data_IF_632951644154
#
_entry.id   IF_632951644154
#
_cell.length_a   1.000
_cell.length_b   1.000
_cell.length_c   1.000
_cell.angle_alpha   90.00
_cell.angle_beta   90.00
_cell.angle_gamma   90.00
#
_symmetry.space_group_name_H-M   'P 1'
#
loop_
_entity.id
_entity.type
_entity.pdbx_description
1 polymer ?
#
# COMPACT_ATOMS: atom_id res chain seq x y z
N UNK A 1 5.87 32.88 -15.79
CA UNK A 1 4.73 31.84 -15.50
C UNK A 1 4.42 30.40 -16.85
N UNK A 2 4.57 30.84 -17.40
CA UNK A 2 4.87 29.39 -18.66
C UNK A 2 6.30 28.47 -18.24
N UNK A 3 7.55 28.42 -17.96
CA UNK A 3 8.49 27.79 -18.27
C UNK A 3 7.70 26.83 -16.65
N UNK A 4 7.32 27.54 -15.70
CA UNK A 4 7.03 26.73 -13.86
C UNK A 4 6.08 25.45 -14.38
N UNK A 5 5.04 26.04 -15.74
CA UNK A 5 3.84 25.24 -15.96
C UNK A 5 4.28 24.04 -16.84
N UNK A 6 5.49 23.98 -17.92
CA UNK A 6 5.91 23.05 -18.69
C UNK A 6 6.76 22.28 -17.77
N UNK A 7 7.69 22.68 -16.71
CA UNK A 7 8.08 21.50 -15.78
C UNK A 7 6.85 20.59 -14.77
N UNK A 8 5.97 21.58 -14.32
CA UNK A 8 4.80 20.80 -13.53
C UNK A 8 3.97 19.64 -15.04
N UNK A 9 3.80 20.14 -16.12
CA UNK A 9 3.49 18.74 -16.99
C UNK A 9 4.47 17.47 -17.14
N UNK A 10 5.54 18.08 -17.40
CA UNK A 10 6.71 16.84 -17.87
C UNK A 10 6.97 16.67 -17.06
N UNK A 11 7.04 17.17 -15.44
CA UNK A 11 7.31 15.67 -13.93
C UNK A 11 6.10 15.37 -13.77
N UNK A 12 4.83 15.65 -13.98
CA UNK A 12 3.48 14.84 -14.04
C UNK A 12 3.74 13.93 -14.98
N UNK A 13 3.69 13.81 -16.31
CA UNK A 13 4.52 12.68 -17.44
C UNK A 13 4.80 11.85 -16.97
N UNK A 14 6.41 12.31 -16.47
CA UNK A 14 7.04 11.29 -16.15
C UNK A 14 6.61 10.66 -15.06
N UNK A 15 6.21 11.49 -13.49
CA UNK A 15 6.02 10.48 -12.65
C UNK A 15 4.56 9.73 -13.06
N UNK A 16 3.89 9.94 -14.07
CA UNK A 16 2.76 9.24 -13.80
C UNK A 16 3.46 7.91 -15.46
N UNK A 17 4.20 7.95 -15.69
CA UNK A 17 4.57 7.02 -17.45
C UNK A 17 5.78 6.02 -16.02
N UNK A 18 5.88 6.67 -14.76
CA UNK A 18 6.62 5.96 -13.82
C UNK A 18 5.55 4.47 -12.62
N UNK A 19 4.94 5.08 -12.66
CA UNK A 19 3.40 4.82 -12.06
C UNK A 19 3.06 3.20 -13.28
N UNK A 20 2.70 3.71 -14.13
CA UNK A 20 1.66 3.13 -15.16
C UNK A 20 2.91 1.46 -15.24
N UNK A 21 4.44 2.10 -15.31
CA UNK A 21 5.23 1.29 -15.71
C UNK A 21 5.40 0.28 -14.83
N UNK A 22 5.30 0.61 -13.64
CA UNK A 22 5.61 -0.20 -12.40
C UNK A 22 4.68 -0.97 -11.91
N UNK A 23 3.16 -0.79 -12.00
CA UNK A 23 2.03 -1.37 -11.49
C UNK A 23 2.12 -2.77 -13.11
N UNK A 24 2.29 -2.22 -14.57
CA UNK A 24 2.44 -3.49 -15.72
C UNK A 24 3.53 -4.27 -15.66
N UNK A 25 4.56 -3.73 -14.72
CA UNK A 25 5.75 -4.75 -14.75
C UNK A 25 5.44 -5.39 -13.74
N UNK A 26 4.39 -5.29 -12.18
CA UNK A 26 3.84 -6.17 -11.50
C UNK A 26 3.11 -6.89 -11.46
N UNK A 27 1.95 -6.62 -12.72
CA UNK A 27 1.09 -7.25 -12.93
C UNK A 27 1.29 -8.45 -14.03
N UNK A 28 2.52 -7.96 -15.13
CA UNK A 28 3.24 -8.83 -16.03
C UNK A 28 4.18 -10.07 -15.47
N UNK A 29 4.28 -9.55 -13.94
CA UNK A 29 5.64 -11.25 -13.38
C UNK A 29 4.26 -11.91 -12.74
N UNK A 30 3.33 -11.38 -11.96
CA UNK A 30 2.31 -11.69 -11.24
C UNK A 30 1.30 -12.57 -12.02
N UNK A 31 1.11 -12.42 -13.49
CA UNK A 31 0.84 -13.37 -14.50
C UNK A 31 1.60 -14.26 -15.31
N UNK A 32 2.58 -13.94 -15.47
CA UNK A 32 4.00 -15.24 -15.72
C UNK A 32 3.77 -15.87 -14.93
N UNK A 33 4.20 -15.59 -13.34
CA UNK A 33 3.88 -16.45 -11.87
C UNK A 33 2.67 -17.55 -12.55
N UNK A 34 1.61 -17.33 -12.75
CA UNK A 34 0.06 -17.67 -12.87
C UNK A 34 0.22 -18.13 -13.76
N UNK A 35 1.12 -18.73 -15.29
CA UNK A 35 1.49 -19.22 -16.40
C UNK A 35 0.55 -18.85 -17.37
N UNK A 36 0.10 -17.34 -17.47
CA UNK A 36 -1.46 -16.77 -18.04
C UNK A 36 -0.51 -15.19 -18.63
N UNK A 37 0.32 -14.68 -19.47
CA UNK A 37 1.48 -13.60 -19.57
C UNK A 37 -0.20 -12.62 -19.93
N UNK A 38 0.22 -11.26 -19.73
CA UNK A 38 -1.07 -10.08 -19.93
C UNK A 38 -2.34 -10.74 -19.76
N UNK A 39 -2.68 -11.87 -18.67
CA UNK A 39 -4.08 -11.77 -17.98
C UNK A 39 -4.58 -10.49 -17.78
N UNK A 40 -4.28 -10.07 -16.83
CA UNK A 40 -4.72 -8.98 -16.10
C UNK A 40 -4.99 -7.80 -16.91
N UNK A 41 -4.19 -7.28 -17.85
CA UNK A 41 -4.55 -6.18 -18.32
C UNK A 41 -5.60 -6.80 -19.39
N UNK A 42 -5.33 -8.06 -20.18
CA UNK A 42 -6.68 -8.66 -21.41
C UNK A 42 -7.88 -8.72 -20.27
N UNK A 43 -7.64 -8.97 -19.16
CA UNK A 43 -9.35 -9.16 -18.47
C UNK A 43 -9.69 -7.27 -18.36
N UNK A 44 -9.05 -6.39 -17.64
CA UNK A 44 -9.51 -5.63 -17.62
C UNK A 44 -10.43 -4.94 -18.67
N UNK A 45 -9.18 -5.04 -19.81
CA UNK A 45 -9.60 -4.74 -21.65
C UNK A 45 -10.63 -4.91 -21.73
N UNK A 46 -11.15 -6.29 -21.63
CA UNK A 46 -12.67 -6.91 -22.05
C UNK A 46 -13.43 -6.35 -21.18
N UNK A 47 -13.32 -6.12 -19.93
CA UNK A 47 -14.58 -5.30 -19.13
C UNK A 47 -14.83 -3.94 -19.22
N UNK A 48 -13.95 -3.27 -19.71
CA UNK A 48 -13.85 -1.93 -20.15
C UNK A 48 -14.71 -1.53 -21.94
N UNK A 49 -13.60 -1.98 -22.62
CA UNK A 49 -14.61 -2.20 -24.11
C UNK A 49 -15.93 -2.53 -24.21
N UNK A 50 -15.54 -4.20 -24.18
CA UNK A 50 -16.55 -5.54 -24.11
C UNK A 50 -17.68 -5.58 -22.82
N UNK A 51 -17.52 -4.66 -21.94
CA UNK A 51 -18.56 -4.95 -20.59
C UNK A 51 -18.67 -6.30 -20.02
N UNK A 52 -17.38 -7.16 -20.22
CA UNK A 52 -17.15 -8.53 -19.53
C UNK A 52 -17.11 -8.37 -18.11
N UNK A 53 -18.03 -8.70 -17.63
CA UNK A 53 -18.15 -8.89 -15.76
C UNK A 53 -18.13 -9.89 -15.40
N UNK A 54 -18.16 -11.07 -16.08
CA UNK A 54 -17.03 -12.27 -15.80
C UNK A 54 -16.02 -12.89 -16.16
N UNK A 55 -14.85 -13.11 -15.48
CA UNK A 55 -13.60 -13.62 -15.78
C UNK A 55 -13.48 -14.98 -17.04
N UNK A 56 -14.81 -15.67 -16.33
CA UNK A 56 -14.53 -17.05 -16.96
C UNK A 56 -14.46 -17.12 -18.44
N UNK A 57 -13.78 -18.14 -18.92
CA UNK A 57 -12.60 -18.57 -20.16
C UNK A 57 -12.60 -16.90 -21.07
N UNK A 58 -12.15 -15.91 -20.74
CA UNK A 58 -11.79 -14.55 -21.48
C UNK A 58 -10.15 -15.12 -21.28
N UNK A 59 -9.91 -15.33 -22.75
CA UNK A 59 -8.35 -15.59 -23.33
C UNK A 59 -7.77 -13.54 -23.26
N UNK A 60 -7.03 -13.57 -22.67
CA UNK A 60 -6.50 -12.46 -23.23
C UNK A 60 -5.98 -12.32 -24.69
N UNK A 61 -6.64 -10.61 -25.21
CA UNK A 61 -6.57 -10.36 -26.58
C UNK A 61 -5.33 -9.15 -26.68
N UNK A 62 -4.75 -9.42 -28.00
CA UNK A 62 -3.81 -8.02 -28.41
C UNK A 62 -4.66 -7.10 -28.18
N UNK A 63 -6.10 -6.80 -28.64
CA UNK A 63 -6.82 -5.54 -28.94
C UNK A 63 -7.17 -5.19 -27.58
N UNK A 64 -7.51 -6.05 -26.26
CA UNK A 64 -7.73 -5.89 -24.95
C UNK A 64 -6.91 -5.16 -24.36
N UNK A 65 -5.31 -5.80 -24.42
CA UNK A 65 -4.29 -5.33 -23.70
C UNK A 65 -3.92 -3.86 -24.00
N UNK A 66 -3.76 -4.14 -25.18
CA UNK A 66 -2.85 -2.53 -25.77
C UNK A 66 -4.33 -1.45 -25.39
N UNK A 67 -5.57 -1.70 -25.96
CA UNK A 67 -6.72 -0.82 -25.17
C UNK A 67 -6.42 -0.41 -23.94
N UNK A 68 -6.55 -1.61 -22.75
CA UNK A 68 -6.40 -1.07 -21.20
C UNK A 68 -5.10 -0.35 -21.00
N UNK A 69 -3.51 -1.06 -21.80
CA UNK A 69 -2.31 -0.03 -21.51
C UNK A 69 -2.38 1.23 -22.04
N UNK A 70 -3.27 1.82 -22.61
CA UNK A 70 -3.19 3.34 -23.42
C UNK A 70 -4.40 3.63 -22.91
N UNK A 71 -5.41 3.33 -22.06
CA UNK A 71 -6.27 4.01 -21.10
C UNK A 71 -5.62 3.88 -19.68
N UNK A 72 -4.36 3.16 -18.86
CA UNK A 72 -3.94 2.94 -17.89
C UNK A 72 -2.86 3.79 -18.24
N UNK A 73 -2.14 4.05 -19.10
CA UNK A 73 -0.84 5.07 -19.37
C UNK A 73 -1.54 6.30 -18.97
N UNK A 74 -2.42 6.71 -19.64
CA UNK A 74 -3.46 8.06 -19.62
C UNK A 74 -3.85 8.22 -18.47
N UNK A 75 -4.13 7.43 -17.64
CA UNK A 75 -5.05 7.87 -16.23
C UNK A 75 -3.94 7.83 -15.44
N UNK A 76 -2.82 6.91 -15.65
CA UNK A 76 -1.58 7.62 -14.53
C UNK A 76 -1.02 8.79 -14.90
N UNK A 77 -0.90 9.40 -16.24
CA UNK A 77 -0.39 10.60 -16.62
C UNK A 77 -1.15 11.39 -16.28
N UNK A 78 -2.64 11.53 -15.95
CA UNK A 78 -3.65 12.41 -15.61
C UNK A 78 -3.60 12.74 -14.17
N UNK A 79 -3.14 11.50 -13.05
CA UNK A 79 -2.92 11.38 -11.67
C UNK A 79 -1.32 11.56 -11.11
N UNK A 80 -0.33 11.55 -12.39
CA UNK A 80 1.24 12.22 -12.25
C UNK A 80 0.56 13.94 -12.47
N UNK A 81 0.00 14.38 -13.19
CA UNK A 81 0.01 15.65 -13.42
C UNK A 81 -0.51 16.22 -11.79
N UNK A 82 -1.63 15.46 -11.50
CA UNK A 82 -2.10 16.34 -10.47
C UNK A 82 -1.32 16.00 -9.58
N UNK A 83 -0.57 14.94 -9.07
CA UNK A 83 0.69 14.77 -8.57
C UNK A 83 2.00 16.19 -8.25
N UNK A 84 2.16 15.89 -9.16
CA UNK A 84 2.75 17.05 -9.63
C UNK A 84 2.89 18.17 -8.87
N UNK A 85 1.55 18.96 -9.32
CA UNK A 85 0.98 20.02 -9.15
C UNK A 85 0.84 20.27 -7.89
N UNK A 86 0.58 19.80 -7.05
CA UNK A 86 0.95 19.24 -5.60
C UNK A 86 1.84 19.25 -4.93
N UNK A 87 2.83 18.40 -5.53
CA UNK A 87 4.02 18.65 -5.22
C UNK A 87 4.96 20.53 -5.31
N UNK A 88 4.51 20.70 -6.58
CA UNK A 88 4.93 22.15 -6.95
C UNK A 88 4.74 23.27 -5.88
N UNK A 89 3.00 22.80 -5.66
CA UNK A 89 2.47 23.62 -4.59
C UNK A 89 3.29 23.23 -3.48
N UNK A 90 3.59 22.09 -2.52
CA UNK A 90 3.82 21.72 -1.36
C UNK A 90 5.43 22.26 -0.97
N UNK A 91 6.28 23.03 -2.41
CA UNK A 91 7.25 23.44 -2.08
C UNK A 91 7.16 25.11 -0.91
N UNK A 92 6.55 25.36 -1.44
CA UNK A 92 6.04 26.38 -0.58
C UNK A 92 5.06 26.61 0.78
N UNK A 93 4.05 25.40 0.89
CA UNK A 93 3.22 25.13 1.83
C UNK A 93 3.41 23.38 2.19
N UNK A 94 4.53 22.88 2.99
CA UNK A 94 5.03 21.34 2.79
C UNK A 94 3.37 20.98 3.34
N UNK A 95 2.49 21.43 4.37
CA UNK A 95 1.39 21.17 5.02
C UNK A 95 0.36 20.47 3.70
N UNK A 96 0.53 21.00 2.52
CA UNK A 96 0.00 20.65 1.88
C UNK A 96 0.51 18.93 0.85
N UNK A 97 1.68 18.45 1.79
CA UNK A 97 1.76 16.64 1.11
C UNK A 97 0.82 16.03 1.93
N UNK A 98 -0.01 16.99 3.01
CA UNK A 98 -1.01 15.82 3.41
C UNK A 98 -2.60 15.89 2.52
N UNK A 99 -2.25 16.73 1.18
CA UNK A 99 -2.97 16.24 -0.11
C UNK A 99 -2.58 14.83 -0.39
N UNK A 100 -1.55 14.97 -0.67
CA UNK A 100 -0.86 13.23 -1.04
C UNK A 100 -1.30 12.27 -0.18
N UNK A 101 -1.55 12.16 0.70
CA UNK A 101 -1.75 11.28 1.46
C UNK A 101 -3.52 10.92 1.42
N UNK A 102 -3.87 11.77 1.49
CA UNK A 102 -5.67 12.05 1.15
C UNK A 102 -5.49 11.51 -0.58
N UNK A 103 -4.58 11.95 -1.89
CA UNK A 103 -4.75 11.59 -3.35
C UNK A 103 -4.75 10.30 -2.92
N UNK A 104 -3.90 9.36 -2.37
CA UNK A 104 -3.68 8.02 -2.47
C UNK A 104 -4.87 7.68 -1.99
N UNK A 105 -5.55 7.86 -0.79
CA UNK A 105 -5.93 6.89 -0.06
C UNK A 105 -7.14 7.04 -1.00
N UNK A 106 -7.91 8.27 -1.52
CA UNK A 106 -9.33 8.77 -2.42
C UNK A 106 -8.76 7.75 -3.76
N UNK A 107 -7.64 7.41 -4.51
CA UNK A 107 -7.61 6.94 -5.41
C UNK A 107 -7.09 5.40 -5.35
N UNK A 108 -6.33 4.59 -4.17
CA UNK A 108 -7.22 3.56 -3.79
C UNK A 108 -8.67 3.01 -3.51
N UNK A 109 -9.36 4.16 -3.10
CA UNK A 109 -11.22 3.74 -2.68
C UNK A 109 -11.49 3.85 -4.12
N UNK A 110 -10.88 4.54 -4.94
CA UNK A 110 -11.83 5.05 -6.09
C UNK A 110 -11.58 3.67 -7.25
N UNK A 111 -9.90 3.19 -7.43
CA UNK A 111 -9.74 1.73 -7.89
C UNK A 111 -10.46 0.33 -7.67
N UNK A 112 -10.75 0.58 -6.47
CA UNK A 112 -11.57 -0.20 -5.97
C UNK A 112 -12.81 -0.31 -6.12
N UNK A 113 -13.59 1.06 -6.33
CA UNK A 113 -14.64 1.15 -6.36
C UNK A 113 -15.11 1.09 -7.67
N UNK A 114 -13.96 1.59 -8.74
CA UNK A 114 -14.19 0.73 -10.55
C UNK A 114 -14.17 -0.47 -11.08
N UNK A 115 -13.00 -1.22 -10.13
CA UNK A 115 -13.37 -2.91 -10.16
C UNK A 115 -14.56 -3.26 -9.45
N UNK A 116 -15.10 -2.94 -8.44
CA UNK A 116 -15.86 -3.44 -7.61
C UNK A 116 -17.49 -3.34 -9.13
N UNK A 117 -17.26 -2.25 -9.66
CA UNK A 117 -18.12 -1.77 -10.50
C UNK A 117 -18.27 -2.58 -11.73
N UNK A 118 -17.72 -3.18 -11.93
CA UNK A 118 -17.10 -4.12 -13.33
C UNK A 118 -17.25 -5.44 -12.67
N UNK A 119 -17.35 -5.69 -11.42
CA UNK A 119 -18.28 -6.67 -10.63
C UNK A 119 -17.25 -7.84 -9.45
N UNK A 120 -17.90 -8.17 -8.73
CA UNK A 120 -17.58 -8.95 -8.14
C UNK A 120 -16.60 -10.21 -7.83
N UNK A 121 -16.75 -10.86 -9.63
CA UNK A 121 -15.77 -12.02 -9.87
C UNK A 121 -14.83 -11.61 -10.67
N UNK A 122 -14.65 -9.99 -11.12
CA UNK A 122 -13.51 -9.30 -11.26
C UNK A 122 -12.25 -9.07 -10.26
N UNK A 123 -12.96 -8.86 -9.18
CA UNK A 123 -12.06 -8.12 -7.90
C UNK A 123 -11.22 -9.60 -7.11
N UNK A 124 -12.10 -10.64 -7.60
CA UNK A 124 -11.93 -12.05 -7.29
C UNK A 124 -10.98 -12.29 -8.24
N UNK A 125 -10.69 -12.67 -9.56
CA UNK A 125 -10.00 -12.73 -10.78
C UNK A 125 -8.56 -12.17 -10.52
N UNK A 126 -8.72 -10.84 -10.56
CA UNK A 126 -7.28 -9.77 -10.23
C UNK A 126 -6.62 -9.91 -8.88
N UNK A 127 -7.39 -10.65 -7.64
CA UNK A 127 -6.72 -10.45 -6.83
C UNK A 127 -6.47 -9.51 -6.13
N UNK A 128 -7.32 -8.70 -5.04
CA UNK A 128 -7.13 -7.16 -4.48
C UNK A 128 -5.87 -7.26 -4.21
N UNK A 129 -5.25 -7.78 -3.42
CA UNK A 129 -4.01 -7.84 -2.86
C UNK A 129 -2.84 -7.86 -3.59
N UNK A 130 -2.81 -7.63 -4.72
CA UNK A 130 -2.09 -7.57 -6.74
C UNK A 130 -2.36 -6.23 -6.55
N UNK A 131 -3.50 -6.17 -6.44
CA UNK A 131 -4.05 -4.54 -6.88
C UNK A 131 -3.66 -3.33 -6.12
N UNK A 132 -3.62 -3.61 -4.76
CA UNK A 132 -2.96 -2.95 -3.47
C UNK A 132 -1.38 -2.86 -4.08
N UNK A 133 -0.68 -3.93 -3.55
CA UNK A 133 0.66 -3.81 -4.18
C UNK A 133 1.04 -3.29 -4.64
N UNK A 134 0.29 -3.60 -6.41
CA UNK A 134 0.61 -2.79 -7.36
C UNK A 134 0.71 -1.05 -7.04
N UNK A 135 -0.36 -0.50 -6.57
CA UNK A 135 -0.86 0.72 -6.55
C UNK A 135 0.39 1.06 -5.43
N UNK A 136 0.51 0.45 -4.20
CA UNK A 136 1.34 1.05 -3.68
C UNK A 136 3.24 1.25 -4.01
N UNK A 137 3.31 0.28 -4.62
CA UNK A 137 4.66 0.03 -5.32
C UNK A 137 5.14 1.45 -6.62
N UNK A 138 3.90 1.57 -7.25
CA UNK A 138 3.53 2.99 -8.04
C UNK A 138 4.11 4.30 -7.25
N UNK A 139 2.91 4.65 -6.33
CA UNK A 139 2.90 5.57 -5.43
C UNK A 139 4.27 5.94 -4.94
N UNK A 140 5.05 4.54 -4.46
CA UNK A 140 6.43 4.61 -3.76
C UNK A 140 7.41 5.20 -4.98
N UNK A 141 7.03 4.44 -6.16
CA UNK A 141 8.22 5.12 -7.40
C UNK A 141 7.51 6.18 -8.09
N UNK A 142 6.64 6.86 -8.11
CA UNK A 142 6.44 8.21 -8.12
C UNK A 142 6.91 9.09 -6.96
N UNK A 143 6.36 9.13 -5.76
CA UNK A 143 6.76 9.48 -4.29
C UNK A 143 8.96 9.90 -4.56
N UNK A 144 9.24 8.83 -4.83
CA UNK A 144 10.87 8.69 -5.34
C UNK A 144 11.15 10.03 -5.80
N UNK A 145 10.42 9.43 -7.50
CA UNK A 145 10.96 10.51 -8.36
C UNK A 145 10.74 11.81 -7.68
N UNK A 146 9.73 11.88 -7.33
CA UNK A 146 9.22 13.38 -6.85
C UNK A 146 10.62 14.04 -5.99
N UNK A 147 10.40 13.33 -4.60
CA UNK A 147 12.09 13.64 -3.95
C UNK A 147 13.41 13.76 -4.10
N UNK A 148 13.48 13.05 -5.53
CA UNK A 148 14.63 13.24 -6.12
C UNK A 148 14.77 14.32 -6.78
N UNK A 149 14.19 14.55 -7.45
CA UNK A 149 13.55 16.13 -7.96
C UNK A 149 13.70 17.05 -7.62
N UNK A 150 12.82 17.05 -5.92
CA UNK A 150 13.20 17.85 -5.05
C UNK A 150 13.46 17.70 -3.59
N UNK A 151 14.70 17.57 -3.74
CA UNK A 151 15.79 17.56 -3.15
C UNK A 151 15.62 18.26 -1.71
N UNK A 152 15.54 19.71 -1.90
CA UNK A 152 15.23 20.81 -0.84
C UNK A 152 13.97 20.24 0.00
N UNK A 153 13.06 19.76 -0.39
CA UNK A 153 11.63 19.13 0.02
C UNK A 153 11.77 18.13 1.06
N UNK A 154 12.58 17.23 0.33
CA UNK A 154 12.97 15.50 1.36
C UNK A 154 14.02 16.21 2.57
N UNK A 155 14.76 17.10 1.83
CA UNK A 155 15.77 17.25 3.42
C UNK A 155 15.11 18.25 4.44
N UNK A 156 13.72 19.09 4.24
CA UNK A 156 13.26 19.66 5.01
C UNK A 156 12.20 19.02 5.60
N UNK A 157 11.37 17.63 5.21
CA UNK A 157 10.83 16.79 5.68
C UNK A 157 11.04 15.25 6.40
N UNK A 158 12.09 14.96 6.01
CA UNK A 158 13.04 13.62 6.33
C UNK A 158 14.10 13.37 7.01
N UNK A 159 14.80 14.86 6.36
CA UNK A 159 16.07 14.72 7.58
C UNK A 159 17.27 13.42 6.60
N UNK A 160 17.39 12.72 7.56
CA UNK A 160 18.53 11.45 7.44
C UNK A 160 17.28 10.38 7.09
N UNK A 161 17.80 9.94 5.80
CA UNK A 161 17.60 9.00 4.93
C UNK A 161 17.46 7.88 5.96
N UNK A 162 18.91 7.15 6.12
CA UNK A 162 19.51 6.04 6.59
C UNK A 162 19.02 5.90 7.92
N UNK A 163 18.34 7.29 8.98
CA UNK A 163 17.89 7.06 10.28
C UNK A 163 16.58 6.97 10.02
N UNK A 164 15.88 7.06 8.99
CA UNK A 164 14.08 7.19 8.87
C UNK A 164 14.01 5.46 8.48
N UNK A 165 14.27 4.97 7.73
CA UNK A 165 14.85 3.24 6.88
C UNK A 165 14.74 2.59 8.27
N UNK A 166 15.92 2.48 9.19
CA UNK A 166 16.56 2.15 9.74
C UNK A 166 15.14 2.21 10.82
N UNK A 167 14.82 3.20 11.47
CA UNK A 167 13.56 3.31 12.85
C UNK A 167 12.58 2.32 11.93
N UNK A 168 11.70 2.37 10.41
CA UNK A 168 10.59 1.78 9.77
C UNK A 168 10.92 0.60 10.05
N UNK A 169 12.25 0.11 9.62
CA UNK A 169 12.25 -1.31 9.87
C UNK A 169 12.32 -2.26 10.67
N UNK A 170 12.57 -1.11 11.71
CA UNK A 170 12.68 -2.02 13.47
C UNK A 170 11.21 -1.71 13.44
N UNK A 171 10.44 -0.99 13.46
CA UNK A 171 8.91 -0.52 14.09
C UNK A 171 8.24 -1.71 13.56
N UNK A 172 8.51 -1.80 12.07
CA UNK A 172 7.80 -2.79 10.81
C UNK A 172 7.86 -4.23 11.38
N UNK A 173 9.67 -4.72 11.77
CA UNK A 173 9.51 -5.74 12.19
C UNK A 173 9.15 -5.91 13.45
N UNK A 174 9.17 -5.45 14.21
CA UNK A 174 8.81 -5.21 15.57
C UNK A 174 7.37 -6.00 15.80
N UNK A 175 6.87 -5.37 14.75
CA UNK A 175 5.32 -5.82 14.58
C UNK A 175 4.91 -6.45 14.10
N UNK A 176 6.00 -7.05 12.83
CA UNK A 176 5.50 -8.17 12.05
C UNK A 176 5.97 -9.37 13.32
N UNK A 177 6.52 -8.78 14.55
CA UNK A 177 7.22 -10.12 15.11
C UNK A 177 5.95 -10.22 16.06
N UNK A 178 5.08 -8.91 16.73
CA UNK A 178 4.18 -9.32 17.38
C UNK A 178 2.99 -10.10 16.65
N UNK A 179 2.66 -10.04 15.56
CA UNK A 179 1.56 -10.45 15.11
C UNK A 179 1.69 -11.96 14.93
N UNK A 180 3.23 -12.14 14.58
CA UNK A 180 3.54 -13.79 14.28
C UNK A 180 3.55 -14.70 15.79
N UNK A 181 3.88 -13.92 17.02
CA UNK A 181 3.86 -14.38 18.13
C UNK A 181 2.35 -14.65 18.44
N UNK A 182 1.39 -13.60 18.53
CA UNK A 182 0.18 -13.21 18.57
C UNK A 182 -0.82 -14.30 18.17
N UNK A 183 -0.20 -14.82 16.82
CA UNK A 183 -0.93 -16.19 15.78
C UNK A 183 -0.69 -17.41 16.32
N UNK A 184 1.05 -17.35 16.67
CA UNK A 184 1.74 -18.53 16.88
C UNK A 184 1.07 -19.40 18.18
N UNK A 185 0.73 -18.00 19.66
CA UNK A 185 0.54 -18.62 20.68
C UNK A 185 -1.09 -19.28 20.32
N UNK A 186 -2.26 -18.65 19.34
CA UNK A 186 -3.20 -18.92 19.17
C UNK A 186 -3.48 -20.58 18.53
N UNK A 187 -2.33 -20.79 17.69
CA UNK A 187 -1.94 -22.06 17.25
C UNK A 187 -1.92 -22.65 17.47
N UNK A 188 -0.89 -22.53 18.85
CA UNK A 188 -0.43 -23.69 19.51
C UNK A 188 -1.99 -24.06 20.80
N UNK A 189 -2.58 -22.62 21.08
CA UNK A 189 -3.76 -23.27 22.16
C UNK A 189 -4.93 -23.90 20.55
N UNK A 190 -4.38 -23.92 19.45
CA UNK A 190 -5.40 -24.85 19.04
C UNK A 190 -4.82 -26.57 18.46
N UNK A 191 -3.67 -26.58 18.80
CA UNK A 191 -2.89 -28.09 19.10
C UNK A 191 -2.39 -27.80 17.71
N UNK A 192 -2.29 -26.91 16.85
CA UNK A 192 -1.84 -26.82 15.20
C UNK A 192 -1.00 -25.67 15.55
N UNK A 193 0.48 -25.56 16.05
CA UNK A 193 1.46 -24.61 16.31
C UNK A 193 2.09 -24.24 14.25
N UNK A 194 2.03 -22.98 13.69
CA UNK A 194 2.04 -22.63 12.75
C UNK A 194 1.00 -23.28 11.88
N UNK A 195 -0.26 -23.32 12.01
CA UNK A 195 -1.04 -23.38 11.18
C UNK A 195 -1.50 -22.01 10.47
N UNK A 196 -1.49 -20.78 11.13
CA UNK A 196 -1.72 -19.51 10.51
C UNK A 196 -0.63 -19.37 8.89
N UNK A 197 0.69 -19.52 9.35
CA UNK A 197 1.26 -18.95 8.59
C UNK A 197 1.88 -20.20 7.45
N UNK A 198 1.44 -21.45 8.04
CA UNK A 198 1.06 -22.48 6.76
C UNK A 198 -0.22 -22.07 6.06
N UNK A 199 -1.26 -21.93 6.60
CA UNK A 199 -2.91 -21.95 6.01
C UNK A 199 -2.85 -20.35 4.44
N UNK A 200 -2.07 -19.15 5.14
CA UNK A 200 -2.02 -17.97 4.34
C UNK A 200 -0.69 -18.18 3.35
N UNK A 201 0.33 -19.06 3.15
CA UNK A 201 1.44 -19.36 2.43
C UNK A 201 0.90 -20.52 1.59
N UNK A 202 -0.09 -21.23 1.90
CA UNK A 202 -0.45 -22.23 0.70
C UNK A 202 -1.94 -21.46 0.12
N UNK A 203 -2.75 -21.06 0.88
CA UNK A 203 -3.38 -20.06 0.29
C UNK A 203 -3.31 -19.10 -0.57
N UNK A 204 -2.59 -17.83 -0.17
CA UNK A 204 -2.42 -16.62 -0.89
C UNK A 204 -0.87 -17.13 -1.79
N UNK A 205 -0.09 -17.97 -1.26
CA UNK A 205 1.49 -18.03 -1.91
C UNK A 205 1.22 -19.61 -2.94
N UNK A 206 0.18 -19.86 -3.14
CA UNK A 206 0.30 -21.21 -3.39
C UNK A 206 1.06 -21.99 -3.32
N UNK A 207 1.76 -22.50 -1.93
CA UNK A 207 2.96 -23.27 -2.19
C UNK A 207 2.48 -24.70 -1.94
N UNK A 208 3.13 -25.60 -2.08
CA UNK A 208 2.58 -26.82 -1.98
C UNK A 208 3.02 -27.61 -0.96
N UNK A 209 3.76 -27.69 -0.39
CA UNK A 209 4.52 -28.14 0.92
C UNK A 209 4.74 -27.13 1.95
N UNK A 210 4.07 -27.54 3.04
CA UNK A 210 4.08 -26.98 4.40
C UNK A 210 5.01 -25.67 4.84
N UNK A 211 6.50 -26.03 4.53
CA UNK A 211 7.62 -25.65 5.04
C UNK A 211 7.90 -24.29 3.99
N UNK A 212 7.87 -24.26 2.85
CA UNK A 212 7.53 -23.36 1.64
C UNK A 212 6.79 -22.59 2.43
N UNK A 213 5.92 -22.90 2.56
CA UNK A 213 4.46 -22.80 2.70
C UNK A 213 4.80 -21.22 3.77
N UNK A 214 5.23 -21.80 5.52
CA UNK A 214 5.67 -21.34 5.92
C UNK A 214 6.94 -20.21 6.11
N UNK A 215 7.85 -20.84 5.02
CA UNK A 215 9.21 -19.70 5.38
C UNK A 215 8.79 -18.86 4.46
N UNK A 216 7.95 -18.81 3.11
CA UNK A 216 7.79 -17.54 2.04
C UNK A 216 6.96 -16.92 2.72
N UNK A 217 5.56 -17.66 3.43
CA UNK A 217 5.11 -16.36 3.92
C UNK A 217 5.15 -15.72 5.00
N UNK A 218 6.39 -16.12 5.84
CA UNK A 218 7.26 -15.58 6.88
C UNK A 218 7.99 -14.17 6.54
N UNK A 219 8.40 -15.02 5.28
CA UNK A 219 9.90 -13.55 4.16
C UNK A 219 8.58 -11.97 3.44
N UNK A 220 7.76 -13.16 3.23
CA UNK A 220 6.79 -11.56 3.04
C UNK A 220 5.86 -10.96 3.36
N UNK A 221 5.91 -11.75 4.70
CA UNK A 221 5.12 -11.01 6.29
C UNK A 221 5.99 -10.07 6.52
N UNK A 222 7.06 -10.39 6.78
CA UNK A 222 8.44 -9.67 6.80
C UNK A 222 8.48 -8.25 5.71
N UNK A 223 9.22 -8.29 5.12
CA UNK A 223 9.02 -7.51 3.96
C UNK A 223 7.69 -6.46 4.08
N UNK A 224 6.90 -6.88 3.71
CA UNK A 224 5.50 -6.46 3.66
C UNK A 224 5.53 -5.07 4.99
N UNK A 225 5.98 -5.73 6.29
CA UNK A 225 5.52 -4.63 7.85
C UNK A 225 6.85 -3.86 7.65
N UNK A 226 8.21 -4.31 7.16
CA UNK A 226 9.30 -3.24 6.60
C UNK A 226 8.92 -1.94 6.30
N UNK A 227 8.25 -2.53 4.85
CA UNK A 227 8.15 -1.29 4.00
C UNK A 227 7.04 -0.37 4.94
N UNK A 228 5.86 -0.76 5.23
CA UNK A 228 4.73 -0.04 5.69
C UNK A 228 5.67 0.43 7.02
N UNK A 229 6.48 -0.25 7.82
CA UNK A 229 7.07 0.77 9.19
C UNK A 229 7.48 2.06 8.22
N UNK A 230 8.16 1.85 7.15
CA UNK A 230 9.35 3.12 6.48
C UNK A 230 8.14 4.16 6.37
N UNK A 231 7.22 3.78 6.08
CA UNK A 231 6.33 4.58 5.21
C UNK A 231 5.57 5.43 7.01
N UNK A 232 5.54 4.75 7.71
CA UNK A 232 4.83 5.37 9.09
C UNK A 232 6.44 5.57 9.86
N UNK A 233 7.50 5.64 9.44
CA UNK A 233 8.54 6.56 10.04
C UNK A 233 8.98 7.85 9.43
N UNK A 234 8.72 7.65 8.14
CA UNK A 234 8.30 8.67 7.11
C UNK A 234 7.37 9.87 7.58
N UNK A 235 6.17 9.36 7.65
CA UNK A 235 5.39 10.64 8.34
C UNK A 235 5.59 10.86 9.99
N UNK A 236 6.15 10.14 10.74
CA UNK A 236 6.17 10.72 12.03
C UNK A 236 7.39 11.52 11.96
N UNK A 237 8.30 10.97 11.05
CA UNK A 237 9.95 12.20 10.87
C UNK A 237 8.96 13.54 10.33
N UNK A 238 8.31 13.75 9.20
CA UNK A 238 7.33 15.13 8.76
C UNK A 238 6.47 15.47 9.77
N UNK A 239 5.83 14.31 11.17
CA UNK A 239 5.36 15.23 11.88
C UNK A 239 6.15 15.91 12.69
N UNK A 240 7.21 15.30 12.84
CA UNK A 240 8.43 16.49 14.50
C UNK A 240 8.52 17.62 13.61
N UNK A 241 8.71 17.85 12.60
CA UNK A 241 8.64 19.20 12.06
C UNK A 241 7.40 19.51 11.47
N UNK A 242 6.15 19.64 11.13
CA UNK A 242 4.96 19.57 10.61
C UNK A 242 4.00 19.10 11.78
N UNK A 243 2.95 19.65 12.72
CA UNK A 243 2.35 19.04 13.38
C UNK A 243 1.15 18.57 12.61
N UNK A 244 0.71 19.01 11.59
CA UNK A 244 -0.43 18.12 10.21
C UNK A 244 0.03 16.98 9.77
N UNK A 245 0.97 16.58 10.13
CA UNK A 245 1.39 15.41 9.39
C UNK A 245 0.79 14.34 10.40
N UNK A 246 0.88 14.42 12.09
CA UNK A 246 -0.15 13.51 12.84
C UNK A 246 -1.09 12.94 11.85
N UNK A 247 -1.92 13.78 11.63
CA UNK A 247 -3.29 13.74 11.30
C UNK A 247 -3.15 12.69 9.33
N UNK A 248 -2.23 13.03 9.00
CA UNK A 248 -1.66 12.22 7.74
C UNK A 248 -1.29 10.72 8.11
N UNK A 249 -0.64 10.28 9.62
CA UNK A 249 -0.24 9.31 9.93
C UNK A 249 -1.52 8.46 10.62
N UNK A 250 -2.88 9.31 11.00
CA UNK A 250 -3.81 8.87 11.30
C UNK A 250 -4.86 8.12 9.87
N UNK A 251 -4.65 9.20 9.01
CA UNK A 251 -5.45 9.19 7.79
C UNK A 251 -4.77 7.58 7.14
N UNK A 252 -3.74 7.90 6.95
CA UNK A 252 -2.94 6.16 6.03
C UNK A 252 -3.11 4.95 7.32
N UNK A 253 -2.78 5.24 8.54
CA UNK A 253 -2.98 4.17 9.08
C UNK A 253 -4.67 3.77 9.37
N UNK A 254 -5.73 4.87 9.40
CA UNK A 254 -7.38 3.87 9.10
C UNK A 254 -7.53 3.47 8.04
N UNK A 255 -7.15 4.37 6.80
CA UNK A 255 -7.17 3.57 5.59
C UNK A 255 -6.74 2.57 5.35
N UNK A 256 -5.53 1.76 5.51
CA UNK A 256 -4.78 1.01 5.82
C UNK A 256 -5.81 -0.41 6.81
N UNK A 257 -6.24 0.06 7.95
CA UNK A 257 -7.39 -0.79 8.89
C UNK A 257 -8.19 -1.30 7.84
N UNK A 258 -9.20 0.48 7.69
CA UNK A 258 -10.32 -0.07 6.84
C UNK A 258 -10.25 -0.64 5.39
N UNK A 259 -9.01 -0.46 5.12
CA UNK A 259 -8.89 -1.55 3.30
C UNK A 259 -8.40 -2.99 3.89
N UNK A 260 -7.63 -2.70 4.64
CA UNK A 260 -7.20 -4.34 5.31
C UNK A 260 -7.98 -5.30 5.53
N UNK A 261 -9.02 -4.80 6.51
CA UNK A 261 -10.16 -5.27 7.19
C UNK A 261 -11.16 -5.74 5.89
N UNK A 262 -11.73 -4.76 4.90
CA UNK A 262 -12.50 -5.04 4.18
C UNK A 262 -11.81 -5.43 2.96
N UNK A 263 -10.81 -5.64 2.76
CA UNK A 263 -10.14 -6.90 1.51
C UNK A 263 -10.10 -8.30 2.15
N UNK A 264 -9.68 -8.37 3.25
CA UNK A 264 -10.43 -9.89 4.25
C UNK A 264 -11.80 -10.30 4.09
N UNK A 265 -12.73 -8.73 4.38
CA UNK A 265 -14.37 -9.11 4.16
C UNK A 265 -15.03 -9.52 2.51
N UNK A 266 -14.18 -9.31 1.87
CA UNK A 266 -14.84 -8.70 0.11
C UNK A 266 -14.24 -9.90 -0.63
N UNK A 267 -12.97 -10.16 -0.31
CA UNK A 267 -12.27 -11.08 -1.37
C UNK A 267 -11.40 -12.12 -0.30
N UNK A 268 -11.08 -12.50 0.66
CA UNK A 268 -10.50 -13.38 1.61
C UNK A 268 -11.51 -13.48 2.32
N UNK A 269 -12.82 -13.86 2.60
CA UNK A 269 -13.92 -14.54 3.05
C UNK A 269 -13.35 -15.84 3.84
N UNK A 270 -12.52 -16.80 2.83
CA UNK A 270 -12.16 -18.08 3.11
C UNK A 270 -11.35 -18.31 4.53
N UNK A 271 -10.67 -17.18 4.59
CA UNK A 271 -9.58 -16.77 5.76
C UNK A 271 -10.44 -16.87 7.10
N UNK A 272 -11.68 -16.13 6.56
CA UNK A 272 -12.99 -16.12 8.17
C UNK A 272 -13.05 -17.33 8.03
N UNK A 273 -13.23 -18.22 7.21
CA UNK A 273 -14.02 -19.75 7.44
C UNK A 273 -12.63 -20.29 8.41
N UNK A 274 -11.20 -20.12 8.49
CA UNK A 274 -10.58 -20.85 8.98
C UNK A 274 -9.65 -20.20 10.12
N UNK A 275 -10.08 -18.47 9.95
CA UNK A 275 -9.39 -18.03 11.02
C UNK A 275 -10.47 -16.77 11.82
N UNK A 276 -10.55 -16.53 12.70
CA UNK A 276 -11.58 -15.76 13.58
C UNK A 276 -11.49 -14.35 12.80
N UNK A 277 -12.13 -13.87 12.78
CA UNK A 277 -12.17 -12.30 12.47
C UNK A 277 -11.77 -11.92 13.49
N UNK A 278 -11.59 -11.61 15.05
CA UNK A 278 -11.28 -11.00 15.98
C UNK A 278 -9.57 -11.21 16.34
N UNK A 279 -9.31 -12.42 15.54
CA UNK A 279 -7.80 -13.02 16.10
C UNK A 279 -6.84 -11.71 15.32
N UNK A 280 -7.70 -11.77 13.93
CA UNK A 280 -6.82 -10.86 13.11
C UNK A 280 -6.54 -9.58 13.58
N UNK A 281 -7.73 -8.88 13.92
CA UNK A 281 -8.71 -7.58 14.47
C UNK A 281 -7.51 -7.65 15.67
N UNK A 282 -7.34 -7.94 16.76
CA UNK A 282 -6.10 -7.75 17.45
C UNK A 282 -5.07 -7.80 17.32
N UNK A 283 -4.58 -8.95 16.22
CA UNK A 283 -3.53 -8.75 15.59
C UNK A 283 -2.93 -7.40 15.18
N UNK A 284 -3.78 -6.76 14.77
CA UNK A 284 -3.58 -5.96 14.12
C UNK A 284 -3.32 -4.33 15.12
N UNK A 285 -4.30 -4.59 15.90
CA UNK A 285 -4.29 -3.40 17.29
C UNK A 285 -3.28 -3.62 17.82
N UNK A 286 -2.75 -4.90 18.26
CA UNK A 286 -1.28 -5.54 18.77
C UNK A 286 -0.07 -5.02 18.09
N UNK A 287 -0.06 -5.10 16.72
CA UNK A 287 0.99 -4.53 15.67
C UNK A 287 0.99 -2.84 15.83
N UNK A 288 -0.25 -2.46 15.68
CA UNK A 288 -0.50 -0.81 15.81
C UNK A 288 0.42 -0.69 16.86
N UNK A 289 -0.15 -0.23 18.32
CA UNK A 289 0.57 -0.10 19.69
C UNK A 289 1.60 -0.26 19.64
N UNK A 290 2.72 -1.71 19.16
CA UNK A 290 3.92 -2.00 18.97
C UNK A 290 4.69 -0.75 18.46
N UNK A 291 4.20 -0.55 17.31
CA UNK A 291 4.72 0.61 16.31
C UNK A 291 4.79 1.91 16.94
N UNK A 292 3.45 2.40 17.17
CA UNK A 292 2.74 3.26 17.84
C UNK A 292 3.83 3.41 18.85
N UNK A 293 4.42 2.85 20.00
CA UNK A 293 5.06 2.68 21.35
C UNK A 293 6.86 2.82 21.40
N UNK A 294 7.03 2.19 19.84
CA UNK A 294 8.42 2.69 19.42
C UNK A 294 8.89 3.98 18.48
N UNK A 295 7.59 4.55 18.02
CA UNK A 295 8.14 5.41 17.50
C UNK A 295 7.75 6.84 18.55
N UNK A 296 7.02 6.77 19.59
CA UNK A 296 6.88 7.59 20.83
C UNK A 296 8.14 7.76 21.30
N UNK A 297 8.35 6.32 21.95
CA UNK A 297 10.09 6.01 22.86
C UNK A 297 10.90 6.63 21.82
N UNK A 298 11.17 6.55 20.76
CA UNK A 298 12.11 7.47 19.65
C UNK A 298 11.87 8.69 19.37
N UNK A 299 10.91 9.00 19.62
CA UNK A 299 10.64 10.43 19.02
C UNK A 299 9.48 11.13 20.55
N UNK A 300 10.77 11.21 21.26
CA UNK A 300 10.25 12.10 22.94
C UNK A 300 9.90 13.51 22.87
N UNK A 301 10.45 14.38 21.61
CA UNK A 301 9.79 15.46 21.14
C UNK A 301 8.03 15.43 21.05
N UNK A 302 8.06 15.02 19.72
CA UNK A 302 6.53 14.38 19.10
C UNK A 302 5.61 14.34 20.09
N UNK A 303 6.09 13.16 21.02
CA UNK A 303 5.41 12.24 22.53
C UNK A 303 5.14 13.60 23.44
N UNK A 304 6.03 14.72 23.36
CA UNK A 304 5.32 15.67 24.85
C UNK A 304 4.57 16.31 24.58
N UNK A 305 4.73 16.80 23.21
CA UNK A 305 3.72 17.58 22.48
C UNK A 305 2.62 17.08 22.06
N UNK A 306 2.12 15.72 21.90
CA UNK A 306 1.15 15.27 22.07
C UNK A 306 0.25 14.93 23.10
N UNK A 307 1.13 14.66 24.14
CA UNK A 307 0.79 14.92 25.79
C UNK A 307 0.26 15.93 26.35
N UNK A 308 0.48 17.02 26.19
CA UNK A 308 0.79 18.68 26.35
C UNK A 308 -0.28 19.19 26.08
N UNK A 309 -0.39 19.11 24.25
CA UNK A 309 -2.16 19.35 24.02
C UNK A 309 -3.31 18.49 24.70
N UNK A 310 -3.16 17.37 25.51
CA UNK A 310 -4.42 17.04 26.26
C UNK A 310 -4.24 17.27 27.39
N UNK A 311 -3.13 17.69 27.61
CA UNK A 311 -3.45 18.57 29.37
C UNK A 311 -3.91 19.80 28.94
N UNK A 312 -4.08 20.74 28.45
CA UNK A 312 -4.26 21.81 27.97
C UNK A 312 -6.05 21.99 27.78
N UNK A 313 -6.51 20.54 27.73
CA UNK A 313 -7.57 20.59 27.91
C UNK A 313 -8.24 20.27 28.75
N UNK A 314 -8.09 20.32 30.12
CA UNK A 314 -8.29 19.48 31.24
C UNK A 314 -8.37 20.96 31.90
#
# INVERSE_FOLDING_TARGET
MAPARESILREGICAGLIGAAVVAVWFLLLDLWRGQPFLTPGLLGAAVFQGVNDPLGVQPTVGNVLGYTIVHGLAFIAFGVVAASLMAVSEREPTLLLAFVILFASFEVFVFGVVGALGKSMLGALVWWAILIGNLLASLAMLWYFFRAHRALSRTLIGSWGRVAREGIVAGLLAAAVVALWFLAIDAMQGEPMRTPRLLGTGLLRQPDASTAIVSYTIVHGIAFALFGIVGAMLVAAAERQPLFVFALVIFFTAFEVFFIGGVLIAATWILDELAGWTILVGNLLATAAMLAYFLASHRALARRLTAAWAEED
#
